data_IF_462059061092
#
_entry.id   IF_462059061092
#
_cell.length_a   1.000
_cell.length_b   1.000
_cell.length_c   1.000
_cell.angle_alpha   90.00
_cell.angle_beta   90.00
_cell.angle_gamma   90.00
#
_symmetry.space_group_name_H-M   'P 1'
#
loop_
_entity.id
_entity.type
_entity.pdbx_description
1 polymer ?
#
# COMPACT_ATOMS: atom_id res chain seq x y z
N UNK A 1 35.83 52.99 12.22
CA UNK A 1 34.92 52.06 10.98
C UNK A 1 33.78 51.47 11.46
N UNK A 2 33.02 51.88 10.61
CA UNK A 2 31.42 52.12 10.51
C UNK A 2 30.77 52.65 9.50
N UNK A 3 30.05 52.55 8.19
CA UNK A 3 28.86 51.78 8.89
C UNK A 3 27.98 50.84 7.75
N UNK A 4 26.82 50.30 7.85
CA UNK A 4 26.07 50.16 6.96
C UNK A 4 25.93 49.74 5.46
N UNK A 5 25.58 48.48 4.83
CA UNK A 5 24.97 48.91 4.11
C UNK A 5 23.77 47.78 3.59
N UNK A 6 22.81 48.01 3.85
CA UNK A 6 21.05 47.37 3.18
C UNK A 6 21.08 47.85 2.21
N UNK A 7 20.31 47.02 0.99
CA UNK A 7 19.65 47.07 -0.29
C UNK A 7 20.01 46.56 -1.42
N UNK A 8 20.12 46.24 -2.56
CA UNK A 8 18.44 46.01 -2.56
C UNK A 8 18.64 45.43 -4.19
N UNK A 9 17.80 44.31 -4.92
CA UNK A 9 17.03 44.63 -6.20
C UNK A 9 17.83 44.90 -7.40
N UNK A 10 17.98 44.15 -8.25
CA UNK A 10 17.21 43.90 -9.80
C UNK A 10 17.32 42.38 -10.10
N UNK A 11 15.92 41.38 -10.31
CA UNK A 11 15.09 41.57 -11.55
C UNK A 11 15.72 40.76 -12.58
N UNK A 12 15.00 39.61 -12.86
CA UNK A 12 13.55 39.66 -14.34
C UNK A 12 13.36 38.48 -14.15
N UNK A 13 12.30 37.13 -13.77
CA UNK A 13 11.75 36.78 -14.24
C UNK A 13 12.06 35.67 -15.68
N UNK A 14 11.03 35.06 -15.11
CA UNK A 14 9.98 33.88 -16.10
C UNK A 14 11.34 32.99 -17.26
N UNK A 15 11.33 31.16 -16.25
CA UNK A 15 10.29 30.46 -17.64
C UNK A 15 10.10 29.41 -16.94
N UNK A 16 8.52 29.20 -16.61
CA UNK A 16 7.94 27.93 -16.21
C UNK A 16 8.11 26.47 -16.98
N UNK A 17 7.77 26.04 -16.17
CA UNK A 17 7.16 23.89 -16.86
C UNK A 17 8.68 23.53 -16.07
N UNK A 18 8.35 22.81 -15.17
CA UNK A 18 8.99 21.58 -14.66
C UNK A 18 9.02 20.66 -13.79
N UNK A 19 7.02 20.94 -13.63
CA UNK A 19 6.72 20.23 -12.34
C UNK A 19 6.10 18.86 -13.07
N UNK A 20 6.98 17.83 -12.83
CA UNK A 20 6.96 16.74 -13.08
C UNK A 20 5.69 16.03 -12.16
N UNK A 21 4.39 16.00 -12.85
CA UNK A 21 3.15 15.65 -12.09
C UNK A 21 3.15 14.17 -11.61
N UNK A 22 3.80 14.05 -9.87
CA UNK A 22 3.39 13.03 -9.26
C UNK A 22 1.44 12.66 -8.73
N UNK A 23 0.83 13.19 -10.09
CA UNK A 23 -0.57 12.62 -10.31
C UNK A 23 -0.71 11.10 -10.23
N UNK A 24 -1.65 11.04 -8.95
CA UNK A 24 -2.07 9.30 -9.51
C UNK A 24 -2.26 9.09 -11.35
N UNK A 25 -1.77 7.96 -11.70
CA UNK A 25 -2.00 7.70 -12.81
C UNK A 25 -3.94 7.82 -13.57
N UNK A 26 -3.96 8.73 -14.15
CA UNK A 26 -5.33 8.51 -14.85
C UNK A 26 -5.96 6.85 -15.05
N UNK A 27 -6.95 6.78 -14.18
CA UNK A 27 -7.93 5.89 -14.46
C UNK A 27 -8.12 5.51 -15.61
N UNK A 28 -7.38 4.19 -15.96
CA UNK A 28 -7.10 3.25 -17.16
C UNK A 28 -5.79 2.84 -17.36
N UNK A 29 -4.52 3.14 -16.92
CA UNK A 29 -3.36 2.92 -17.09
C UNK A 29 -2.76 2.08 -15.99
N UNK A 30 -3.17 1.09 -16.06
CA UNK A 30 -2.71 -0.05 -14.92
C UNK A 30 -1.55 -0.71 -15.61
N UNK A 31 -0.39 -0.43 -15.46
CA UNK A 31 0.77 -0.78 -15.64
C UNK A 31 0.65 -2.30 -15.25
N UNK A 32 0.37 -3.58 -15.92
CA UNK A 32 0.66 -4.48 -15.51
C UNK A 32 2.36 -4.71 -15.83
N UNK A 33 2.45 -5.36 -14.47
CA UNK A 33 4.80 -5.58 -14.18
C UNK A 33 4.39 -6.15 -14.98
N UNK A 34 5.12 -6.53 -16.40
CA UNK A 34 5.51 -7.27 -17.08
C UNK A 34 6.90 -7.72 -16.62
N UNK A 35 6.81 -8.70 -16.63
CA UNK A 35 7.88 -9.78 -15.65
C UNK A 35 8.81 -10.10 -17.03
N UNK A 36 9.85 -8.84 -17.32
CA UNK A 36 10.49 -9.28 -18.26
C UNK A 36 12.02 -10.35 -17.59
N UNK A 37 12.35 -10.90 -18.76
CA UNK A 37 13.26 -11.72 -18.40
C UNK A 37 14.55 -11.39 -17.38
N UNK A 38 14.93 -11.92 -16.72
CA UNK A 38 16.02 -11.76 -15.31
C UNK A 38 17.34 -11.38 -15.85
N UNK A 39 17.50 -10.26 -15.83
CA UNK A 39 19.01 -9.56 -16.82
C UNK A 39 20.01 -10.18 -15.29
N UNK A 40 19.90 -10.60 -14.31
CA UNK A 40 20.21 -10.96 -12.66
C UNK A 40 20.36 -11.97 -12.36
N UNK A 41 21.26 -12.97 -11.44
CA UNK A 41 20.82 -13.71 -10.81
C UNK A 41 20.64 -13.77 -9.72
N UNK A 42 20.18 -12.38 -9.17
CA UNK A 42 18.88 -11.88 -7.90
C UNK A 42 18.17 -11.96 -8.41
N UNK A 43 17.55 -11.22 -9.43
CA UNK A 43 16.48 -11.13 -10.05
C UNK A 43 15.76 -12.47 -10.61
N UNK A 44 16.62 -13.62 -10.97
CA UNK A 44 16.07 -14.94 -11.39
C UNK A 44 16.05 -15.56 -10.53
N UNK A 45 16.71 -15.74 -8.52
CA UNK A 45 16.18 -16.34 -7.85
C UNK A 45 15.08 -15.21 -7.22
N UNK A 46 14.22 -14.18 -7.03
CA UNK A 46 13.43 -13.64 -6.64
C UNK A 46 12.15 -14.12 -7.78
N UNK A 47 12.14 -14.79 -8.98
CA UNK A 47 11.17 -15.15 -9.78
C UNK A 47 10.91 -16.38 -9.30
N UNK A 48 11.66 -17.43 -9.36
CA UNK A 48 11.79 -18.71 -9.07
C UNK A 48 11.43 -18.81 -7.68
N UNK A 49 11.28 -17.79 -6.59
CA UNK A 49 10.66 -17.71 -5.40
C UNK A 49 9.27 -17.79 -5.30
N UNK A 50 8.56 -16.94 -6.34
CA UNK A 50 7.43 -16.01 -6.68
C UNK A 50 7.00 -17.34 -7.53
N UNK A 51 7.80 -18.35 -7.79
CA UNK A 51 6.81 -19.39 -9.09
C UNK A 51 5.70 -20.44 -8.15
N UNK A 52 4.95 -21.00 -8.70
CA UNK A 52 4.35 -22.06 -8.00
C UNK A 52 5.16 -23.14 -7.76
N UNK A 53 4.65 -23.92 -6.49
CA UNK A 53 5.41 -24.82 -5.76
C UNK A 53 4.64 -25.95 -5.29
N UNK A 54 4.65 -26.86 -5.40
CA UNK A 54 4.07 -27.96 -5.07
C UNK A 54 3.70 -27.79 -3.19
N UNK A 55 4.74 -27.59 -2.63
CA UNK A 55 4.36 -27.22 -1.07
C UNK A 55 4.76 -25.93 -1.39
N UNK A 56 3.71 -25.04 -0.55
CA UNK A 56 3.75 -23.91 -0.31
C UNK A 56 4.37 -22.84 0.86
N UNK A 57 5.44 -22.01 0.89
CA UNK A 57 5.00 -21.29 1.73
C UNK A 57 4.24 -20.65 2.51
N UNK A 58 4.98 -20.12 4.06
CA UNK A 58 3.96 -19.02 3.99
C UNK A 58 3.31 -18.53 3.98
N UNK A 59 2.21 -17.88 4.23
CA UNK A 59 1.53 -16.78 3.19
C UNK A 59 1.58 -15.19 4.11
N UNK A 60 2.56 -14.84 3.06
CA UNK A 60 2.85 -12.96 3.92
C UNK A 60 1.02 -12.32 3.51
N UNK A 61 1.37 -11.45 4.53
CA UNK A 61 0.19 -10.80 4.99
C UNK A 61 0.43 -9.03 4.56
N UNK A 62 -0.64 -8.38 4.22
CA UNK A 62 -0.52 -6.45 4.26
C UNK A 62 -1.32 -6.32 5.10
N UNK A 63 -0.67 -5.35 5.95
CA UNK A 63 -1.45 -4.54 6.48
C UNK A 63 -1.63 -2.95 5.99
N UNK A 64 -2.66 -2.75 6.01
CA UNK A 64 -3.34 -1.38 4.99
C UNK A 64 -4.36 -0.08 5.89
N UNK A 65 -3.76 1.02 5.85
CA UNK A 65 -4.30 1.23 6.57
C UNK A 65 -5.38 2.88 5.47
N UNK A 66 -6.37 2.83 5.31
CA UNK A 66 -7.37 3.11 4.56
C UNK A 66 -7.77 4.82 4.86
N UNK A 67 -7.92 5.44 3.98
CA UNK A 67 -8.13 7.16 4.04
C UNK A 67 -8.91 7.25 5.78
N UNK A 68 -9.58 6.93 6.33
CA UNK A 68 -9.62 7.07 7.79
C UNK A 68 -9.80 6.06 8.41
N UNK A 69 -9.50 6.14 9.64
CA UNK A 69 -9.30 4.69 11.07
C UNK A 69 -9.23 5.40 12.06
N UNK A 70 -10.31 4.44 12.81
CA UNK A 70 -10.25 5.29 14.43
C UNK A 70 -8.77 4.37 14.75
N UNK A 71 -8.60 4.56 15.98
CA UNK A 71 -7.64 3.90 17.22
C UNK A 71 -7.67 2.79 17.39
N UNK A 72 -8.99 2.12 17.52
CA UNK A 72 -9.02 1.29 17.46
C UNK A 72 -8.74 0.09 16.15
N UNK A 73 -9.02 0.71 14.79
CA UNK A 73 -8.82 -0.03 14.13
C UNK A 73 -6.92 0.28 13.98
N UNK A 74 -6.25 0.88 14.01
CA UNK A 74 -5.00 1.16 13.91
C UNK A 74 -4.27 0.12 15.04
N UNK A 75 -4.81 0.36 16.50
CA UNK A 75 -4.05 -1.04 17.42
C UNK A 75 -4.57 -1.96 16.87
N UNK A 76 -5.96 -2.83 16.17
CA UNK A 76 -5.94 -4.09 15.97
C UNK A 76 -4.79 -4.39 14.74
N UNK A 77 -4.78 -3.43 13.66
CA UNK A 77 -3.95 -3.45 12.74
C UNK A 77 -2.52 -3.61 13.20
N UNK A 78 -1.61 -3.03 13.91
CA UNK A 78 -0.46 -2.98 14.51
C UNK A 78 -0.27 -4.62 15.66
N UNK A 79 -1.46 -4.74 15.93
CA UNK A 79 -1.24 -6.46 17.18
C UNK A 79 -1.24 -7.48 16.17
N UNK A 80 -2.09 -6.94 15.06
CA UNK A 80 -2.71 -8.26 14.32
C UNK A 80 -0.74 -8.60 13.38
N UNK A 81 -0.80 -7.25 12.99
CA UNK A 81 0.96 -7.62 12.13
C UNK A 81 1.84 -7.61 13.01
N UNK A 82 2.18 -7.84 14.57
CA UNK A 82 2.84 -8.39 15.37
C UNK A 82 2.71 -9.98 15.93
N UNK A 83 1.36 -9.74 15.49
CA UNK A 83 1.54 -11.48 15.64
C UNK A 83 1.41 -11.88 14.36
N UNK A 84 1.84 -11.83 13.54
CA UNK A 84 1.52 -12.57 12.35
C UNK A 84 3.10 -12.69 11.54
N UNK A 85 3.99 -11.49 12.10
CA UNK A 85 5.74 -11.73 12.46
C UNK A 85 6.25 -13.30 12.04
N UNK A 86 7.29 -13.34 11.21
CA UNK A 86 8.03 -12.84 10.48
C UNK A 86 7.00 -11.95 9.30
N UNK A 87 6.00 -12.86 8.56
CA UNK A 87 5.25 -13.33 7.05
C UNK A 87 4.71 -11.84 7.29
N UNK A 88 4.88 -10.42 7.55
CA UNK A 88 3.87 -9.36 7.64
C UNK A 88 4.69 -8.04 6.99
N UNK A 89 3.67 -7.26 6.48
CA UNK A 89 4.06 -5.86 5.87
C UNK A 89 3.35 -5.37 6.37
N UNK A 90 3.47 -3.91 7.06
CA UNK A 90 2.32 -3.12 7.28
C UNK A 90 2.97 -1.80 6.50
N UNK A 91 1.99 -1.21 5.84
CA UNK A 91 1.74 -0.09 5.36
C UNK A 91 1.88 1.13 6.27
N UNK A 92 2.68 2.19 6.36
CA UNK A 92 2.62 3.49 7.03
C UNK A 92 1.92 4.65 6.78
N UNK A 93 2.11 4.72 5.38
CA UNK A 93 0.91 5.36 4.62
C UNK A 93 -0.66 5.47 4.79
N UNK A 94 -1.35 6.01 4.51
CA UNK A 94 -2.95 6.18 4.52
C UNK A 94 -2.69 5.63 2.92
N UNK A 95 -3.66 4.87 2.50
CA UNK A 95 -4.19 4.77 0.87
C UNK A 95 -5.50 5.13 0.75
N UNK A 96 -6.01 5.43 0.10
CA UNK A 96 -7.52 5.82 -0.99
C UNK A 96 -7.90 4.50 -1.58
N UNK A 97 -8.41 3.48 -0.82
CA UNK A 97 -8.61 1.93 -1.31
C UNK A 97 -9.97 1.55 -0.64
N UNK A 98 -10.39 0.90 -1.53
CA UNK A 98 -12.64 0.79 -1.10
C UNK A 98 -12.48 -0.87 -1.61
N UNK A 99 -12.12 -2.06 -1.37
CA UNK A 99 -12.25 -3.38 -1.62
C UNK A 99 -13.42 -3.47 -1.91
N UNK A 100 -14.51 -3.00 -2.27
CA UNK A 100 -15.52 -3.62 -2.72
C UNK A 100 -16.00 -2.90 -4.17
N UNK A 101 -15.41 -1.67 -3.94
CA UNK A 101 -15.50 -0.85 -5.51
C UNK A 101 -14.76 -1.15 -6.76
N UNK A 102 -13.14 -1.38 -6.10
CA UNK A 102 -12.06 -1.82 -6.94
C UNK A 102 -11.04 -2.01 -6.01
N UNK A 103 -10.79 -3.62 -6.50
CA UNK A 103 -9.54 -4.41 -6.56
C UNK A 103 -8.53 -4.25 -6.85
N UNK A 104 -7.99 -3.91 -8.10
CA UNK A 104 -7.10 -3.38 -8.77
C UNK A 104 -5.64 -3.22 -7.55
N UNK A 105 -5.85 -2.16 -6.66
CA UNK A 105 -5.31 -1.64 -5.74
C UNK A 105 -4.28 -2.84 -5.14
N UNK A 106 -4.95 -3.61 -4.86
CA UNK A 106 -4.64 -4.79 -3.53
C UNK A 106 -4.17 -5.69 -4.32
N UNK A 107 -4.17 -6.10 -5.68
CA UNK A 107 -3.70 -6.77 -6.79
C UNK A 107 -1.97 -6.49 -7.30
N UNK A 108 -2.32 -5.39 -6.96
CA UNK A 108 -0.92 -4.30 -7.66
C UNK A 108 -0.13 -4.73 -6.92
N UNK A 109 -0.70 -3.97 -5.27
CA UNK A 109 0.28 -4.82 -4.39
C UNK A 109 0.44 -5.91 -4.06
N UNK A 110 -0.31 -6.91 -4.18
CA UNK A 110 -0.06 -8.56 -3.75
C UNK A 110 1.30 -8.90 -5.15
N UNK A 111 1.01 -8.33 -6.46
CA UNK A 111 2.04 -8.56 -7.01
C UNK A 111 3.07 -7.94 -6.85
N UNK A 112 3.26 -6.84 -6.30
CA UNK A 112 4.67 -6.44 -6.06
C UNK A 112 5.20 -6.67 -5.20
N UNK A 113 4.57 -7.34 -3.95
CA UNK A 113 4.71 -7.55 -2.33
C UNK A 113 5.18 -9.02 -2.34
N UNK A 114 4.79 -9.92 -3.04
CA UNK A 114 4.20 -11.35 -3.55
C UNK A 114 3.48 -11.92 -1.67
N UNK A 115 2.13 -11.09 -1.84
CA UNK A 115 1.17 -11.41 -0.92
C UNK A 115 -0.01 -12.16 -0.86
N UNK A 116 -0.49 -12.39 -0.43
CA UNK A 116 -1.96 -13.04 -1.06
C UNK A 116 -2.94 -12.70 0.63
N UNK A 117 -2.38 -12.45 1.75
CA UNK A 117 -3.48 -11.89 2.02
C UNK A 117 -3.76 -10.33 2.57
N UNK A 118 -4.17 -10.31 3.05
CA UNK A 118 -4.38 -8.30 2.91
C UNK A 118 -5.74 -8.08 4.58
N UNK A 119 -5.50 -6.76 5.14
CA UNK A 119 -5.89 -6.43 6.04
C UNK A 119 -6.39 -5.03 5.93
N UNK A 120 -7.47 -4.49 5.33
CA UNK A 120 -7.25 -2.88 5.15
C UNK A 120 -8.52 -2.92 6.50
N UNK A 121 -7.82 -1.09 7.14
CA UNK A 121 -8.40 -0.66 8.33
C UNK A 121 -9.47 0.74 7.65
N UNK A 122 -10.37 0.95 7.68
CA UNK A 122 -11.45 2.00 7.51
C UNK A 122 -11.99 2.20 8.81
N UNK A 123 -12.61 3.18 9.08
CA UNK A 123 -13.68 3.62 9.56
C UNK A 123 -14.54 5.10 9.04
N UNK A 124 -16.18 4.48 9.07
CA UNK A 124 -16.89 5.56 8.03
C UNK A 124 -18.40 5.65 9.31
N UNK A 125 -19.05 5.96 8.93
CA UNK A 125 -20.30 6.48 9.69
C UNK A 125 -21.36 5.05 9.53
N UNK A 126 -21.72 4.80 8.25
CA UNK A 126 -22.27 3.24 8.24
C UNK A 126 -21.40 2.49 8.53
N UNK A 127 -20.19 1.89 8.80
CA UNK A 127 -19.61 0.91 8.85
C UNK A 127 -18.10 1.32 9.93
N UNK A 128 -18.24 1.82 11.35
CA UNK A 128 -17.63 2.15 12.01
C UNK A 128 -16.54 1.15 12.12
N UNK A 129 -15.55 1.81 12.40
CA UNK A 129 -14.07 0.32 13.02
C UNK A 129 -14.04 -0.84 12.34
N UNK A 130 -13.92 -0.61 11.09
CA UNK A 130 -14.08 -1.96 10.10
C UNK A 130 -12.69 -2.41 9.65
N UNK A 131 -12.65 -3.58 9.47
CA UNK A 131 -11.38 -4.83 9.30
C UNK A 131 -12.21 -5.35 8.05
N UNK A 132 -11.50 -4.50 7.03
CA UNK A 132 -12.00 -5.77 5.69
C UNK A 132 -10.64 -7.09 5.46
N UNK A 133 -10.87 -7.64 5.28
CA UNK A 133 -10.08 -8.87 5.15
C UNK A 133 -10.36 -9.06 3.69
N UNK A 134 -9.21 -9.47 3.13
CA UNK A 134 -9.03 -9.82 1.57
C UNK A 134 -7.98 -11.31 1.24
N UNK A 135 -8.63 -12.23 0.64
CA UNK A 135 -7.60 -13.07 0.60
C UNK A 135 -7.05 -13.25 -1.29
N UNK A 136 -6.24 -13.25 -2.06
CA UNK A 136 -5.47 -13.64 -3.08
C UNK A 136 -5.60 -14.64 -3.75
N UNK A 137 -6.05 -15.36 -5.12
CA UNK A 137 -5.55 -16.36 -5.51
C UNK A 137 -5.20 -16.20 -6.80
N UNK A 138 -3.68 -16.45 -7.12
CA UNK A 138 -3.14 -16.09 -7.98
C UNK A 138 -3.45 -14.56 -9.01
N UNK A 139 -2.86 -13.64 -7.48
CA UNK A 139 -2.74 -12.36 -8.11
C UNK A 139 -3.59 -11.85 -8.35
N UNK A 140 -5.06 -12.39 -7.96
CA UNK A 140 -6.62 -11.87 -8.44
C UNK A 140 -7.36 -12.10 -7.12
N UNK A 141 -8.11 -11.14 -6.87
CA UNK A 141 -9.06 -11.24 -5.68
C UNK A 141 -9.63 -12.42 -5.69
N UNK A 142 -10.03 -13.41 -4.32
CA UNK A 142 -10.53 -14.53 -4.22
C UNK A 142 -11.92 -14.11 -3.27
N UNK A 143 -11.67 -13.81 -2.40
CA UNK A 143 -12.96 -13.16 -1.66
C UNK A 143 -12.34 -12.04 -0.35
N UNK A 144 -13.41 -11.77 -0.21
CA UNK A 144 -13.60 -10.69 0.74
C UNK A 144 -14.54 -10.32 1.80
N UNK A 145 -14.10 -9.84 2.91
CA UNK A 145 -14.79 -10.00 4.43
C UNK A 145 -14.83 -8.61 5.04
N UNK A 146 -15.85 -8.12 5.60
CA UNK A 146 -15.76 -7.18 6.18
C UNK A 146 -16.10 -7.62 8.08
N UNK A 147 -15.44 -7.60 9.01
CA UNK A 147 -15.91 -7.49 10.43
C UNK A 147 -15.44 -6.12 11.20
N UNK A 148 -16.22 -5.53 11.83
CA UNK A 148 -16.10 -4.85 12.69
C UNK A 148 -15.29 -4.52 14.26
N UNK A 149 -14.86 -3.92 14.74
CA UNK A 149 -14.58 -3.93 15.92
C UNK A 149 -15.24 -3.30 16.79
N UNK A 150 -15.25 -4.29 17.53
CA UNK A 150 -16.60 -4.13 18.34
C UNK A 150 -15.60 -3.19 19.78
N UNK A 151 -14.95 -4.12 20.15
CA UNK A 151 -13.65 -3.72 21.62
C UNK A 151 -12.35 -3.62 21.20
N UNK A 152 -11.24 -3.35 22.08
CA UNK A 152 -9.80 -3.08 21.33
C UNK A 152 -9.77 -2.65 22.79
N UNK A 153 -8.68 -3.67 23.32
CA UNK A 153 -7.66 -3.83 24.19
C UNK A 153 -6.36 -3.84 24.69
N UNK A 154 -5.09 -2.51 24.91
CA UNK A 154 -4.08 -2.85 24.91
C UNK A 154 -3.53 -3.97 25.80
#
# INVERSE_FOLDING_TARGET
MFPFFFLFWSGSLASQNGMGYWGNPPIGAFIMLRVGKPKNARSKRALEKRESKEFEHAKTAIFVKGTKTSEKVNMALSELALLKKPDAVAFNKRNDVLPFEDASSIEFWGQKNDASLFVVGSSQKKRPDNLCWVRLFDGQVLDILEMGVLHATA
#
